data_IF_878886319220
#
_entry.id   IF_878886319220
#
_cell.length_a   1.000
_cell.length_b   1.000
_cell.length_c   1.000
_cell.angle_alpha   90.00
_cell.angle_beta   90.00
_cell.angle_gamma   90.00
#
_symmetry.space_group_name_H-M   'P 1'
#
loop_
_entity.id
_entity.type
_entity.pdbx_description
1 polymer ?
#
# COMPACT_ATOMS: atom_id res chain seq x y z
N UNK A 1 28.90 -27.73 21.74
CA UNK A 1 27.91 -26.20 21.90
C UNK A 1 27.04 -25.83 20.50
N UNK A 2 25.70 -26.17 20.92
CA UNK A 2 24.60 -26.01 19.48
C UNK A 2 23.56 -25.18 20.01
N UNK A 3 23.33 -23.93 19.60
CA UNK A 3 22.57 -23.13 19.57
C UNK A 3 21.67 -23.14 18.03
N UNK A 4 20.39 -23.85 17.97
CA UNK A 4 19.76 -23.66 16.95
C UNK A 4 18.85 -21.99 17.05
N UNK A 5 18.67 -21.47 15.87
CA UNK A 5 17.59 -20.99 16.01
C UNK A 5 16.50 -20.95 15.42
N UNK A 6 15.74 -21.28 16.48
CA UNK A 6 13.94 -21.17 15.83
C UNK A 6 13.34 -20.55 15.42
N UNK A 7 12.94 -20.11 14.50
CA UNK A 7 11.61 -18.99 13.86
C UNK A 7 10.76 -19.94 13.67
N UNK A 8 9.27 -19.42 14.63
CA UNK A 8 8.05 -19.86 14.41
C UNK A 8 7.17 -18.81 13.17
N UNK A 9 6.48 -19.04 12.66
CA UNK A 9 5.45 -18.43 11.73
C UNK A 9 4.46 -17.35 12.80
N UNK A 10 3.97 -16.72 11.87
CA UNK A 10 3.04 -15.79 12.29
C UNK A 10 1.56 -16.57 11.99
N UNK A 11 1.03 -15.82 12.85
CA UNK A 11 -0.02 -16.79 12.67
C UNK A 11 -0.74 -15.17 12.77
N UNK A 12 -2.41 -15.21 11.69
CA UNK A 12 -3.48 -15.00 11.62
C UNK A 12 -3.92 -13.62 9.80
N UNK A 13 -4.89 -15.12 10.05
CA UNK A 13 -5.27 -15.14 8.79
C UNK A 13 -6.91 -15.97 9.43
N UNK A 14 -8.11 -14.97 9.59
CA UNK A 14 -9.37 -15.23 10.09
C UNK A 14 -10.08 -14.18 10.06
N UNK A 15 -10.79 -14.14 8.59
CA UNK A 15 -12.10 -14.05 8.67
C UNK A 15 -13.03 -14.88 7.81
N UNK A 16 -13.64 -15.64 8.08
CA UNK A 16 -14.86 -16.01 7.58
C UNK A 16 -15.84 -15.43 7.43
N UNK A 17 -16.37 -15.38 6.09
CA UNK A 17 -18.02 -15.85 5.99
C UNK A 17 -18.30 -16.93 5.29
N UNK A 18 -19.98 -17.85 5.10
CA UNK A 18 -20.14 -18.76 4.44
C UNK A 18 -21.36 -18.00 2.91
N UNK A 19 -21.19 -19.19 2.22
CA UNK A 19 -22.34 -19.68 1.40
C UNK A 19 -23.45 -19.05 1.01
N UNK A 20 -23.46 -19.02 -0.25
CA UNK A 20 -24.64 -19.56 -1.70
C UNK A 20 -25.27 -18.01 -2.25
N UNK A 21 -24.83 -19.00 -3.85
CA UNK A 21 -25.88 -18.98 -4.49
C UNK A 21 -25.36 -19.69 -6.15
N UNK A 22 -25.72 -20.82 -5.90
CA UNK A 22 -25.75 -21.30 -7.42
C UNK A 22 -26.14 -20.92 -8.57
N UNK A 23 -26.23 -20.25 -10.12
CA UNK A 23 -26.63 -20.17 -11.01
C UNK A 23 -25.96 -20.85 -12.05
N UNK A 24 -25.93 -22.36 -12.25
CA UNK A 24 -26.00 -22.94 -13.40
C UNK A 24 -26.14 -22.08 -14.92
N UNK A 25 -25.26 -21.72 -15.80
CA UNK A 25 -25.19 -21.51 -17.47
C UNK A 25 -24.95 -22.23 -18.45
N UNK A 26 -24.79 -23.23 -18.84
CA UNK A 26 -24.32 -24.09 -20.01
C UNK A 26 -24.18 -23.39 -21.45
N UNK A 27 -23.25 -23.53 -22.23
CA UNK A 27 -22.33 -24.27 -23.41
C UNK A 27 -22.60 -23.18 -24.48
N UNK A 28 -21.89 -22.70 -25.21
CA UNK A 28 -21.70 -23.04 -26.49
C UNK A 28 -20.88 -21.73 -27.36
N UNK A 29 -19.62 -21.84 -27.93
CA UNK A 29 -19.26 -21.81 -29.46
C UNK A 29 -17.86 -22.14 -29.52
N UNK A 30 -17.73 -23.39 -30.51
CA UNK A 30 -16.69 -23.64 -30.68
C UNK A 30 -15.87 -23.02 -31.73
N UNK A 31 -14.72 -22.42 -32.56
CA UNK A 31 -14.48 -21.97 -33.71
C UNK A 31 -13.16 -21.62 -34.07
N UNK A 32 -12.02 -22.10 -34.34
CA UNK A 32 -10.93 -21.40 -35.41
C UNK A 32 -9.91 -21.35 -34.56
N UNK A 33 -8.94 -22.51 -34.88
CA UNK A 33 -7.13 -22.06 -35.27
C UNK A 33 -7.46 -21.81 -36.54
N UNK A 34 -6.63 -20.66 -37.23
CA UNK A 34 -5.86 -19.98 -37.82
C UNK A 34 -5.02 -19.18 -37.50
N UNK A 35 -3.60 -19.97 -37.98
CA UNK A 35 -2.14 -19.01 -37.58
C UNK A 35 -1.89 -17.72 -38.18
N UNK A 36 -1.46 -16.69 -37.13
CA UNK A 36 -0.24 -15.75 -37.66
C UNK A 36 1.16 -15.85 -37.19
N UNK A 37 1.89 -16.30 -37.80
CA UNK A 37 3.39 -16.06 -37.48
C UNK A 37 3.49 -14.74 -37.68
N UNK A 38 3.71 -13.50 -36.83
CA UNK A 38 4.21 -12.72 -37.23
C UNK A 38 5.42 -12.34 -35.92
N UNK A 39 6.97 -12.10 -36.26
CA UNK A 39 7.62 -12.02 -35.43
C UNK A 39 7.73 -10.74 -35.30
N UNK A 40 7.45 -10.16 -34.19
CA UNK A 40 7.52 -8.96 -33.10
C UNK A 40 8.41 -8.40 -31.84
N UNK A 41 9.82 -7.81 -32.62
CA UNK A 41 10.84 -7.34 -31.36
C UNK A 41 10.32 -5.93 -31.75
N UNK A 42 8.87 -6.18 -30.64
CA UNK A 42 8.54 -4.21 -30.90
C UNK A 42 8.62 -4.22 -29.33
N UNK A 43 8.41 -4.49 -28.54
CA UNK A 43 8.44 -4.55 -26.62
C UNK A 43 9.12 -4.26 -26.39
N UNK A 44 11.22 -4.51 -27.00
CA UNK A 44 12.01 -3.69 -26.26
C UNK A 44 12.23 -2.58 -26.47
N UNK A 45 12.09 -2.25 -27.97
CA UNK A 45 12.41 -0.76 -28.67
C UNK A 45 11.83 0.40 -27.38
N UNK A 46 10.16 -0.42 -27.12
CA UNK A 46 9.80 1.03 -26.14
C UNK A 46 10.08 1.14 -25.02
N UNK A 47 10.65 -0.03 -24.08
CA UNK A 47 11.22 0.34 -22.97
C UNK A 47 12.57 0.83 -23.38
N UNK A 48 13.60 0.71 -24.14
CA UNK A 48 14.83 1.44 -24.57
C UNK A 48 14.37 3.62 -24.59
N UNK A 49 13.49 3.32 -25.32
CA UNK A 49 12.88 4.75 -25.62
C UNK A 49 12.27 5.41 -24.52
N UNK A 50 11.26 4.69 -23.70
CA UNK A 50 11.15 5.27 -22.00
C UNK A 50 12.45 5.58 -21.10
N UNK A 51 13.44 4.74 -21.49
CA UNK A 51 14.81 4.85 -20.55
C UNK A 51 15.44 6.02 -20.82
N UNK A 52 15.82 6.43 -22.45
CA UNK A 52 16.56 7.51 -23.22
C UNK A 52 16.33 8.57 -22.02
N UNK A 53 14.85 8.73 -22.02
CA UNK A 53 14.19 10.02 -21.26
C UNK A 53 14.22 10.25 -19.86
N UNK A 54 15.15 9.15 -19.39
CA UNK A 54 15.26 9.27 -17.75
C UNK A 54 16.80 9.58 -17.51
N UNK A 55 17.66 9.20 -18.46
CA UNK A 55 19.34 9.98 -18.61
C UNK A 55 19.31 11.50 -18.43
N UNK A 56 19.39 11.96 -17.07
CA UNK A 56 20.12 13.29 -16.66
C UNK A 56 21.27 13.66 -17.52
N UNK A 57 21.20 14.65 -18.79
CA UNK A 57 22.26 15.92 -19.31
C UNK A 57 22.56 16.34 -17.71
N UNK A 58 23.73 16.09 -17.30
CA UNK A 58 24.57 17.29 -16.43
C UNK A 58 24.30 18.45 -16.52
N UNK A 59 23.64 19.38 -16.44
CA UNK A 59 23.77 20.61 -15.95
C UNK A 59 22.96 21.14 -14.31
N UNK A 60 23.95 21.82 -14.02
CA UNK A 60 23.91 22.24 -12.20
C UNK A 60 22.50 22.76 -12.31
N UNK A 61 21.63 22.84 -10.74
CA UNK A 61 20.92 23.76 -10.01
C UNK A 61 19.53 22.66 -9.73
N UNK A 62 20.10 22.31 -8.28
CA UNK A 62 19.00 22.58 -7.49
C UNK A 62 17.77 22.65 -7.84
N UNK A 63 16.97 21.35 -8.33
CA UNK A 63 15.81 21.16 -8.88
C UNK A 63 15.24 19.88 -9.18
N UNK A 64 15.73 18.98 -8.19
CA UNK A 64 15.28 17.44 -8.29
C UNK A 64 15.04 16.66 -7.12
N UNK A 65 14.45 17.54 -6.27
CA UNK A 65 13.63 16.80 -5.02
C UNK A 65 12.24 17.17 -4.73
N UNK A 66 11.85 17.49 -5.92
CA UNK A 66 10.53 17.75 -6.09
C UNK A 66 9.62 17.00 -7.19
N UNK A 67 10.03 16.37 -7.89
CA UNK A 67 9.14 15.55 -8.71
C UNK A 67 8.26 13.97 -8.19
N UNK A 68 8.95 14.00 -6.91
CA UNK A 68 8.14 12.45 -5.92
C UNK A 68 7.40 13.00 -4.95
N UNK A 69 7.63 14.61 -4.79
CA UNK A 69 6.48 15.29 -4.18
C UNK A 69 5.48 16.03 -4.60
N UNK A 70 5.36 15.66 -6.07
CA UNK A 70 4.42 16.87 -6.86
C UNK A 70 3.87 15.64 -7.87
N UNK A 71 3.43 14.37 -7.03
CA UNK A 71 2.51 13.45 -7.50
C UNK A 71 0.76 13.98 -7.04
N UNK A 72 0.79 14.96 -6.27
CA UNK A 72 -0.14 15.44 -5.32
C UNK A 72 -1.31 16.35 -6.29
N UNK A 73 -1.21 16.64 -7.21
CA UNK A 73 -2.04 17.65 -8.21
C UNK A 73 -3.53 16.64 -8.99
N UNK A 74 -2.81 15.43 -9.51
CA UNK A 74 -3.78 14.76 -10.15
C UNK A 74 -5.38 14.20 -9.22
N UNK A 75 -6.57 13.85 -9.42
CA UNK A 75 -7.40 13.62 -8.80
C UNK A 75 -7.05 12.14 -8.72
N UNK A 76 -7.86 11.85 -7.29
CA UNK A 76 -7.26 10.33 -7.17
C UNK A 76 -7.79 9.73 -7.90
N UNK A 77 -8.87 9.46 -8.14
CA UNK A 77 -9.84 8.76 -9.22
C UNK A 77 -8.96 8.69 -10.60
N UNK A 78 -8.21 9.72 -11.18
CA UNK A 78 -7.47 9.47 -12.25
C UNK A 78 -5.80 8.69 -12.16
N UNK A 79 -5.73 8.70 -10.84
CA UNK A 79 -4.06 8.12 -10.30
C UNK A 79 -4.49 6.19 -10.10
N UNK A 80 -6.19 6.16 -10.04
CA UNK A 80 -6.69 4.63 -10.00
C UNK A 80 -6.42 4.55 -11.01
N UNK A 81 -6.87 5.16 -12.13
CA UNK A 81 -7.31 4.80 -13.59
C UNK A 81 -5.44 4.52 -14.43
N UNK A 82 -4.87 5.12 -13.44
CA UNK A 82 -3.08 5.74 -14.24
C UNK A 82 -3.00 3.57 -13.31
N UNK A 83 -3.03 3.42 -12.64
CA UNK A 83 -2.57 2.04 -11.42
C UNK A 83 -2.83 0.66 -12.05
N UNK A 84 -4.49 1.10 -12.24
CA UNK A 84 -5.14 0.16 -13.23
C UNK A 84 -4.77 -0.52 -14.92
N UNK A 85 -4.36 0.69 -15.31
CA UNK A 85 -3.31 0.42 -16.74
C UNK A 85 -2.08 -0.48 -16.51
N UNK A 86 -1.15 0.37 -15.95
CA UNK A 86 0.22 -0.06 -14.99
C UNK A 86 -0.01 -1.83 -14.71
N UNK A 87 -1.26 -2.03 -13.68
CA UNK A 87 -1.90 -3.26 -13.23
C UNK A 87 -1.49 -4.43 -14.20
N UNK A 88 -2.83 -4.16 -15.53
CA UNK A 88 -3.09 -4.88 -16.43
C UNK A 88 -1.82 -5.34 -17.29
N UNK A 89 -0.87 -4.09 -17.58
CA UNK A 89 -0.07 -4.24 -18.25
C UNK A 89 1.27 -5.28 -17.50
N UNK A 90 1.15 -5.08 -16.02
CA UNK A 90 2.26 -6.07 -15.02
C UNK A 90 2.03 -7.53 -15.56
N UNK A 91 -0.08 -7.14 -15.35
CA UNK A 91 -0.26 -8.87 -15.43
C UNK A 91 -0.13 -9.71 -17.02
N UNK A 92 -0.07 -9.06 -17.69
CA UNK A 92 -0.16 -9.41 -19.09
C UNK A 92 1.56 -9.60 -19.47
N UNK A 93 2.27 -9.23 -19.04
CA UNK A 93 3.66 -9.02 -18.98
C UNK A 93 4.08 -10.39 -17.94
N UNK A 94 3.96 -10.20 -16.86
CA UNK A 94 3.49 -11.99 -15.96
C UNK A 94 3.30 -13.16 -17.09
N UNK A 95 2.04 -12.95 -17.53
CA UNK A 95 1.51 -14.29 -18.51
C UNK A 95 2.39 -14.12 -19.70
N UNK A 96 2.92 -12.80 -20.21
CA UNK A 96 3.72 -13.30 -21.28
C UNK A 96 4.88 -14.11 -20.74
N UNK A 97 5.24 -13.87 -19.90
CA UNK A 97 6.68 -14.38 -19.66
C UNK A 97 6.34 -16.04 -18.99
N UNK A 98 5.28 -16.25 -18.58
CA UNK A 98 4.98 -17.60 -18.31
C UNK A 98 4.42 -18.38 -19.33
N UNK A 99 3.62 -18.03 -20.60
CA UNK A 99 3.57 -18.17 -21.05
C UNK A 99 5.06 -19.22 -22.52
N UNK A 100 6.07 -17.33 -22.99
CA UNK A 100 6.92 -17.75 -23.49
C UNK A 100 8.11 -18.17 -23.22
N UNK A 101 8.77 -18.38 -21.94
CA UNK A 101 9.78 -18.72 -21.50
C UNK A 101 9.74 -20.01 -20.30
N UNK A 102 10.81 -21.09 -20.60
CA UNK A 102 10.37 -22.10 -19.79
C UNK A 102 11.97 -21.70 -18.83
N UNK A 103 12.27 -22.65 -18.46
CA UNK A 103 13.87 -22.75 -17.39
C UNK A 103 14.63 -23.29 -18.71
N UNK A 104 13.94 -24.41 -19.13
CA UNK A 104 14.72 -24.76 -20.53
C UNK A 104 15.11 -23.86 -21.66
N UNK A 105 14.33 -22.37 -21.88
CA UNK A 105 14.73 -22.13 -22.73
C UNK A 105 16.10 -21.25 -22.35
N UNK A 106 16.28 -20.68 -21.12
CA UNK A 106 17.37 -19.86 -20.67
C UNK A 106 18.73 -20.89 -19.97
N UNK A 107 18.39 -21.93 -19.94
CA UNK A 107 19.34 -22.64 -19.15
C UNK A 107 20.52 -22.96 -20.25
N UNK A 108 20.35 -23.13 -21.37
CA UNK A 108 21.75 -23.40 -22.19
C UNK A 108 22.07 -21.52 -22.41
N UNK A 109 22.04 -20.38 -22.01
CA UNK A 109 22.41 -19.09 -21.57
C UNK A 109 23.09 -19.26 -20.50
N UNK A 110 22.84 -20.29 -19.61
CA UNK A 110 24.07 -20.50 -18.09
C UNK A 110 23.08 -19.23 -17.13
N UNK A 111 21.52 -19.58 -17.21
CA UNK A 111 20.84 -18.34 -16.10
C UNK A 111 20.11 -19.92 -15.13
N UNK A 112 20.75 -19.31 -13.80
CA UNK A 112 20.23 -20.34 -12.96
C UNK A 112 18.52 -20.55 -12.74
N UNK A 113 17.86 -21.47 -12.88
CA UNK A 113 16.71 -21.86 -11.67
C UNK A 113 16.55 -20.92 -10.92
N UNK A 114 17.28 -20.67 -9.96
CA UNK A 114 16.98 -19.29 -9.02
C UNK A 114 16.70 -18.60 -9.88
N UNK A 115 17.27 -17.83 -10.68
CA UNK A 115 17.09 -16.45 -11.57
C UNK A 115 16.07 -16.36 -12.30
N UNK A 116 15.72 -17.48 -12.57
CA UNK A 116 14.24 -17.55 -13.80
C UNK A 116 13.26 -17.82 -12.38
N UNK A 117 13.39 -18.11 -10.92
CA UNK A 117 12.19 -18.13 -10.36
C UNK A 117 11.95 -16.81 -9.73
N UNK A 118 13.07 -15.81 -9.67
CA UNK A 118 12.97 -14.34 -8.82
C UNK A 118 12.46 -13.69 -9.67
N UNK A 119 12.71 -14.14 -11.54
CA UNK A 119 12.49 -12.85 -12.10
C UNK A 119 10.87 -13.11 -12.07
N UNK A 120 10.29 -14.48 -12.28
CA UNK A 120 8.87 -15.06 -12.34
C UNK A 120 7.68 -14.14 -11.10
N UNK A 121 8.75 -14.50 -9.81
CA UNK A 121 8.29 -14.22 -8.13
C UNK A 121 8.07 -12.50 -8.51
N UNK A 122 9.12 -11.69 -9.21
CA UNK A 122 9.47 -10.23 -9.13
C UNK A 122 7.68 -9.51 -9.56
N UNK A 123 8.26 -10.29 -10.96
CA UNK A 123 6.31 -10.05 -11.76
C UNK A 123 5.66 -10.08 -11.14
N UNK A 124 4.69 -11.23 -10.10
CA UNK A 124 4.10 -11.38 -9.75
C UNK A 124 3.78 -9.93 -8.45
N UNK A 125 4.78 -9.83 -7.74
CA UNK A 125 4.65 -8.90 -6.81
C UNK A 125 4.67 -7.54 -7.58
N UNK A 126 4.75 -7.31 -8.60
CA UNK A 126 4.88 -6.16 -8.99
C UNK A 126 3.20 -5.48 -9.63
N UNK A 127 2.75 -6.75 -9.49
CA UNK A 127 1.21 -6.30 -10.24
C UNK A 127 0.25 -6.54 -8.61
N UNK A 128 0.58 -7.20 -7.75
CA UNK A 128 0.28 -7.01 -6.35
C UNK A 128 0.28 -6.33 -5.88
N UNK A 129 1.16 -5.12 -5.72
CA UNK A 129 2.04 -3.71 -5.50
C UNK A 129 1.57 -2.98 -6.03
N UNK A 130 0.77 -3.11 -7.41
CA UNK A 130 -0.09 -2.38 -8.02
C UNK A 130 -1.73 -1.99 -7.44
N UNK A 131 -2.43 -3.54 -6.76
CA UNK A 131 -3.58 -3.52 -6.58
C UNK A 131 -3.33 -3.24 -5.18
N UNK A 132 -2.44 -3.47 -4.38
CA UNK A 132 -1.95 -3.03 -2.63
C UNK A 132 -2.19 -0.99 -3.61
N UNK A 133 -1.51 -0.45 -4.06
CA UNK A 133 -1.47 0.64 -4.18
C UNK A 133 -3.28 1.46 -4.82
N UNK A 134 -3.94 0.56 -5.33
CA UNK A 134 -5.29 1.27 -5.99
C UNK A 134 -5.86 1.09 -4.58
N UNK A 135 -5.77 0.15 -3.76
CA UNK A 135 -6.70 0.25 -2.33
C UNK A 135 -6.19 0.91 -1.20
N UNK A 136 -4.89 1.52 -1.61
CA UNK A 136 -4.45 2.44 -0.54
C UNK A 136 -5.00 3.55 -0.91
N UNK A 137 -5.14 3.91 -2.55
CA UNK A 137 -6.12 5.45 -2.81
C UNK A 137 -7.76 5.69 -2.51
N UNK A 138 -7.92 4.19 -2.58
CA UNK A 138 -9.43 4.19 -2.23
C UNK A 138 -9.99 4.16 -0.78
N UNK A 139 -9.03 3.71 0.22
CA UNK A 139 -9.12 3.99 1.53
C UNK A 139 -8.31 5.99 1.96
N UNK A 140 -7.66 6.34 1.31
CA UNK A 140 -7.48 7.87 1.27
C UNK A 140 -8.38 8.87 0.47
N UNK A 141 -9.37 8.44 0.13
CA UNK A 141 -10.91 8.63 -0.70
C UNK A 141 -11.58 8.65 0.65
N UNK A 142 -12.08 7.57 1.42
CA UNK A 142 -12.79 6.95 2.62
C UNK A 142 -11.92 8.22 3.29
N UNK A 143 -10.97 8.02 4.05
CA UNK A 143 -10.23 8.91 5.17
C UNK A 143 -10.97 10.65 5.35
N UNK A 144 -10.58 11.04 3.36
CA UNK A 144 -11.25 12.52 3.45
C UNK A 144 -12.13 12.56 3.78
N UNK A 145 -13.46 11.35 3.05
CA UNK A 145 -14.47 12.01 3.12
C UNK A 145 -15.07 11.60 4.47
N UNK A 146 -14.57 10.92 5.68
CA UNK A 146 -14.81 11.00 7.20
C UNK A 146 -14.81 12.05 7.36
N UNK A 147 -13.51 12.78 7.72
CA UNK A 147 -12.61 13.85 8.06
C UNK A 147 -14.21 14.76 7.64
N UNK A 148 -14.53 14.92 6.48
CA UNK A 148 -15.51 15.85 5.94
C UNK A 148 -16.74 16.21 7.25
N UNK A 149 -17.32 14.46 7.31
CA UNK A 149 -18.34 14.44 8.03
C UNK A 149 -18.11 15.01 9.42
N UNK A 150 -16.86 14.18 9.99
CA UNK A 150 -16.73 14.80 11.29
C UNK A 150 -16.50 16.01 11.39
N UNK A 151 -15.54 16.69 10.47
CA UNK A 151 -15.97 18.46 10.75
C UNK A 151 -17.16 19.05 10.53
N UNK A 152 -18.17 18.46 9.80
CA UNK A 152 -19.11 19.08 9.73
C UNK A 152 -20.55 18.45 10.92
N UNK A 153 -20.38 17.33 11.48
CA UNK A 153 -20.63 17.21 13.08
C UNK A 153 -20.55 18.60 14.17
N UNK A 154 -19.01 18.62 13.73
CA UNK A 154 -18.25 19.85 14.51
C UNK A 154 -19.00 21.06 14.87
N UNK A 155 -19.48 20.93 13.70
CA UNK A 155 -19.75 22.96 13.04
C UNK A 155 -21.67 22.49 13.58
N UNK A 156 -21.99 21.59 13.53
CA UNK A 156 -23.63 21.64 13.67
C UNK A 156 -23.63 21.47 15.00
N UNK A 157 -22.28 20.93 15.61
CA UNK A 157 -22.96 20.41 17.39
C UNK A 157 -23.42 21.49 18.35
N UNK A 158 -24.90 21.99 18.34
CA UNK A 158 -25.48 22.37 19.61
C UNK A 158 -25.39 22.17 20.36
N UNK A 159 -25.07 21.25 21.14
CA UNK A 159 -24.91 20.41 21.95
C UNK A 159 -25.35 18.85 22.07
N UNK A 160 -26.60 17.98 23.58
CA UNK A 160 -26.85 16.70 23.55
C UNK A 160 -28.17 17.28 23.13
N UNK A 161 -28.90 16.71 22.68
CA UNK A 161 -30.87 16.43 22.67
C UNK A 161 -31.02 16.00 23.56
N UNK A 162 -30.42 15.50 24.95
CA UNK A 162 -30.69 14.85 25.97
C UNK A 162 -30.60 15.85 27.08
N UNK A 163 -31.74 16.27 28.55
CA UNK A 163 -31.52 17.60 29.16
C UNK A 163 -30.45 17.10 30.66
N UNK A 164 -29.88 17.85 30.58
CA UNK A 164 -29.15 17.19 32.08
C UNK A 164 -30.11 17.28 33.40
N UNK A 165 -29.96 16.62 34.07
CA UNK A 165 -28.02 15.71 34.45
C UNK A 165 -28.06 14.73 33.77
N UNK A 166 -27.30 14.17 33.07
CA UNK A 166 -26.62 13.14 32.60
C UNK A 166 -26.22 12.04 33.30
N UNK A 167 -26.43 11.00 33.11
CA UNK A 167 -26.20 9.71 33.60
C UNK A 167 -24.48 9.30 33.95
N UNK A 168 -23.97 8.69 34.89
CA UNK A 168 -22.31 8.41 35.37
C UNK A 168 -22.10 7.75 34.24
N UNK A 169 -22.82 6.59 33.73
CA UNK A 169 -22.11 6.01 32.71
C UNK A 169 -21.62 6.67 31.32
N UNK A 170 -23.30 7.58 30.61
CA UNK A 170 -22.47 8.23 29.88
C UNK A 170 -21.62 9.09 29.50
N UNK A 171 -21.44 9.73 31.04
CA UNK A 171 -20.10 10.74 30.84
C UNK A 171 -18.96 9.64 30.86
N UNK A 172 -18.63 8.44 31.56
CA UNK A 172 -17.66 7.48 31.42
C UNK A 172 -17.66 7.25 29.96
N UNK A 173 -18.56 6.78 29.18
CA UNK A 173 -18.85 6.58 28.08
C UNK A 173 -17.39 7.29 27.08
N UNK A 174 -17.84 8.98 27.13
CA UNK A 174 -17.27 9.92 26.77
C UNK A 174 -16.05 9.97 27.23
N UNK A 175 -15.62 9.52 28.53
CA UNK A 175 -14.31 9.16 28.84
C UNK A 175 -13.39 8.80 27.76
N UNK A 176 -13.64 7.19 27.91
CA UNK A 176 -13.74 6.08 27.36
C UNK A 176 -13.30 6.29 25.71
N UNK A 177 -14.35 7.06 24.68
CA UNK A 177 -14.30 8.10 23.89
C UNK A 177 -12.72 8.10 23.48
N UNK A 178 -12.13 9.55 24.29
CA UNK A 178 -11.34 10.57 24.65
C UNK A 178 -10.15 9.63 24.73
N UNK A 179 -10.39 8.86 25.21
CA UNK A 179 -8.89 7.96 25.92
C UNK A 179 -8.81 6.65 24.58
N UNK A 180 -9.87 6.52 23.81
CA UNK A 180 -9.58 5.65 22.65
C UNK A 180 -8.80 6.69 21.31
N UNK A 181 -9.96 7.66 21.85
CA UNK A 181 -8.87 8.53 20.34
C UNK A 181 -7.31 9.13 20.56
N UNK A 182 -6.77 9.05 21.74
CA UNK A 182 -5.72 9.06 22.16
C UNK A 182 -4.55 8.33 21.94
N UNK A 183 -5.09 7.25 22.05
CA UNK A 183 -4.45 5.92 22.17
C UNK A 183 -4.25 5.66 20.48
N UNK A 184 -5.38 5.51 19.58
CA UNK A 184 -5.31 5.92 18.12
C UNK A 184 -4.26 6.58 17.79
N UNK A 185 -4.72 7.97 18.25
CA UNK A 185 -3.16 8.97 17.72
C UNK A 185 -1.83 8.57 17.96
N UNK A 186 -1.68 8.19 18.98
CA UNK A 186 0.23 7.15 19.35
C UNK A 186 0.20 6.18 17.98
N UNK A 187 -0.92 5.43 18.38
CA UNK A 187 -0.22 3.97 17.26
C UNK A 187 -0.34 4.48 15.96
N UNK A 188 -1.07 5.27 15.36
CA UNK A 188 -0.68 6.15 14.08
C UNK A 188 0.75 7.00 14.01
N UNK A 189 1.14 7.43 15.24
CA UNK A 189 2.30 7.80 14.92
C UNK A 189 3.28 7.26 15.15
N UNK A 190 3.59 5.62 15.57
CA UNK A 190 4.24 4.78 15.66
C UNK A 190 4.18 3.98 14.20
N UNK A 191 3.31 3.99 13.36
CA UNK A 191 2.80 3.58 11.68
C UNK A 191 3.45 4.16 11.02
N UNK A 192 3.61 5.69 11.58
CA UNK A 192 4.32 6.76 10.55
C UNK A 192 5.84 6.52 10.73
N UNK A 193 6.23 6.27 11.66
CA UNK A 193 7.71 5.78 11.92
C UNK A 193 8.27 5.16 11.03
N UNK A 194 7.37 3.44 11.13
CA UNK A 194 7.70 2.40 10.63
C UNK A 194 7.81 2.77 8.77
N UNK A 195 6.66 3.53 8.79
CA UNK A 195 6.40 3.44 7.09
C UNK A 195 7.79 4.77 6.75
N UNK A 196 8.19 5.43 7.33
CA UNK A 196 9.38 6.54 7.09
C UNK A 196 10.27 5.33 6.93
N UNK A 197 10.70 4.88 7.94
CA UNK A 197 12.24 3.60 7.49
C UNK A 197 11.69 2.85 6.46
N UNK A 198 10.74 2.39 5.77
CA UNK A 198 10.21 1.60 4.86
C UNK A 198 11.15 2.23 3.45
N UNK A 199 9.87 3.55 3.36
CA UNK A 199 10.25 4.50 2.01
C UNK A 199 11.93 4.65 2.23
N UNK A 200 12.92 5.11 3.30
CA UNK A 200 14.42 4.85 2.64
C UNK A 200 14.74 3.68 2.73
N UNK A 201 14.51 2.78 2.80
CA UNK A 201 14.78 1.14 2.15
C UNK A 201 14.49 0.84 0.82
N UNK A 202 13.30 1.41 0.50
CA UNK A 202 12.96 1.24 -1.05
C UNK A 202 13.65 2.42 -2.08
N UNK A 203 13.79 3.48 -1.27
CA UNK A 203 15.09 4.57 -2.18
C UNK A 203 16.44 4.16 -2.33
N UNK A 204 16.82 3.45 -0.87
CA UNK A 204 18.06 2.65 -1.22
C UNK A 204 17.88 1.61 -1.99
N UNK A 205 16.82 0.72 -2.24
CA UNK A 205 16.85 -0.44 -3.09
C UNK A 205 17.01 -0.19 -4.47
N UNK A 206 16.08 0.75 -5.05
CA UNK A 206 16.26 1.42 -6.32
C UNK A 206 17.30 2.07 -6.41
N UNK A 207 17.97 2.34 -5.58
CA UNK A 207 19.27 3.29 -6.05
C UNK A 207 19.58 2.39 -6.56
N UNK A 208 20.39 1.36 -5.66
CA UNK A 208 21.37 0.27 -5.99
C UNK A 208 20.94 -0.41 -7.05
N UNK A 209 19.77 -1.05 -7.47
CA UNK A 209 19.03 -1.37 -8.48
C UNK A 209 19.59 -0.67 -9.87
N UNK A 210 19.04 0.60 -10.22
CA UNK A 210 19.68 1.64 -10.83
C UNK A 210 21.22 1.50 -11.45
N UNK A 211 22.02 1.58 -10.26
CA UNK A 211 23.30 1.70 -10.28
C UNK A 211 23.78 0.53 -11.29
N UNK A 212 23.13 -0.73 -10.37
CA UNK A 212 23.72 -2.23 -11.09
C UNK A 212 23.10 -2.17 -12.04
N UNK A 213 22.19 -1.57 -12.83
CA UNK A 213 21.64 -1.54 -14.39
C UNK A 213 22.74 -0.78 -14.73
N UNK A 214 23.19 0.47 -14.29
CA UNK A 214 23.99 0.96 -15.67
C UNK A 214 25.33 0.43 -15.77
N UNK A 215 25.71 -0.56 -14.75
CA UNK A 215 27.41 -1.39 -14.35
C UNK A 215 27.04 -2.32 -16.24
N UNK A 216 26.04 -3.13 -15.64
CA UNK A 216 25.26 -3.92 -17.08
C UNK A 216 25.47 -3.62 -17.92
N UNK A 217 24.59 -2.27 -17.99
CA UNK A 217 24.92 -1.87 -19.50
C UNK A 217 26.21 -1.20 -20.00
N UNK A 218 27.11 -0.64 -19.04
CA UNK A 218 28.44 -0.97 -19.48
C UNK A 218 29.23 -2.39 -20.22
N UNK A 219 29.24 -3.54 -19.23
CA UNK A 219 29.65 -4.53 -19.71
C UNK A 219 28.83 -5.15 -21.37
N UNK A 220 27.24 -4.73 -21.15
CA UNK A 220 27.38 -5.19 -22.24
C UNK A 220 27.63 -4.85 -23.68
N UNK A 221 27.96 -3.45 -23.76
CA UNK A 221 29.24 -2.76 -25.05
C UNK A 221 30.13 -3.74 -24.84
N UNK A 222 31.22 -3.99 -23.88
CA UNK A 222 31.80 -5.22 -24.19
C UNK A 222 31.97 -6.54 -23.84
N UNK A 223 30.85 -7.06 -24.28
CA UNK A 223 30.53 -8.33 -24.21
C UNK A 223 31.54 -9.59 -25.30
N UNK A 224 32.53 -10.26 -24.66
CA UNK A 224 33.21 -10.95 -25.55
C UNK A 224 32.36 -11.95 -26.64
N UNK A 225 31.28 -12.23 -26.35
CA UNK A 225 30.30 -12.91 -27.37
C UNK A 225 29.01 -12.88 -27.22
N UNK A 226 27.58 -13.15 -27.80
CA UNK A 226 26.56 -13.45 -28.25
C UNK A 226 25.98 -14.05 -27.03
N UNK A 227 26.31 -15.47 -26.27
CA UNK A 227 26.05 -15.63 -25.59
C UNK A 227 26.49 -15.22 -24.08
N UNK A 228 27.63 -14.49 -23.64
CA UNK A 228 27.50 -13.46 -22.48
C UNK A 228 26.82 -12.78 -22.73
N UNK A 229 26.65 -11.65 -24.23
CA UNK A 229 25.77 -10.35 -24.21
C UNK A 229 24.04 -10.88 -23.80
N UNK A 230 23.75 -12.20 -23.77
CA UNK A 230 22.33 -12.32 -24.03
C UNK A 230 22.45 -12.70 -21.95
N UNK A 231 23.16 -13.19 -21.89
CA UNK A 231 23.62 -13.62 -20.36
C UNK A 231 23.31 -12.29 -19.72
N UNK A 232 23.60 -11.32 -20.04
CA UNK A 232 23.70 -9.75 -19.63
C UNK A 232 22.62 -9.26 -19.66
N UNK A 233 21.64 -9.49 -21.25
CA UNK A 233 20.86 -8.49 -21.15
C UNK A 233 19.69 -9.35 -20.65
N UNK A 234 19.70 -10.80 -20.11
CA UNK A 234 18.75 -11.57 -19.14
C UNK A 234 18.83 -10.67 -17.73
N UNK A 235 20.03 -10.42 -16.79
CA UNK A 235 20.21 -10.39 -15.81
C UNK A 235 19.93 -8.38 -15.62
N UNK A 236 20.02 -7.28 -16.88
CA UNK A 236 19.41 -6.14 -17.05
C UNK A 236 17.87 -6.00 -16.98
N UNK A 237 17.13 -7.44 -17.77
CA UNK A 237 15.93 -7.69 -17.77
C UNK A 237 14.82 -7.86 -16.23
N UNK A 238 15.74 -8.41 -15.27
CA UNK A 238 15.59 -9.00 -14.43
C UNK A 238 15.86 -7.66 -13.19
N UNK A 239 16.58 -6.99 -13.27
CA UNK A 239 16.81 -5.85 -12.55
C UNK A 239 15.63 -4.41 -13.24
N UNK A 240 15.26 -4.46 -14.34
CA UNK A 240 14.10 -3.61 -14.63
C UNK A 240 12.90 -3.71 -14.01
N UNK A 241 13.05 -5.14 -13.84
CA UNK A 241 11.56 -5.79 -12.70
C UNK A 241 11.58 -5.22 -11.50
N UNK A 242 12.90 -5.12 -10.92
CA UNK A 242 13.41 -4.39 -9.72
C UNK A 242 13.15 -3.48 -9.07
N UNK A 243 13.59 -2.68 -10.28
CA UNK A 243 13.40 -1.44 -10.36
C UNK A 243 12.09 -0.77 -10.69
N UNK A 244 11.13 -1.28 -11.32
CA UNK A 244 9.79 -0.83 -11.59
C UNK A 244 9.36 -1.16 -9.97
N UNK A 245 9.49 -2.20 -9.34
CA UNK A 245 9.03 -2.96 -7.96
C UNK A 245 9.34 -2.09 -7.09
N UNK A 246 10.62 -1.23 -6.85
CA UNK A 246 10.78 -0.68 -5.92
C UNK A 246 10.35 0.79 -6.19
N UNK A 247 9.98 1.43 -7.68
CA UNK A 247 8.94 2.76 -7.54
C UNK A 247 7.62 2.40 -7.25
N UNK A 248 7.38 1.34 -7.53
CA UNK A 248 5.90 0.91 -7.23
C UNK A 248 5.38 1.12 -5.91
N UNK A 249 6.44 0.43 -5.14
CA UNK A 249 6.55 0.60 -3.83
C UNK A 249 6.86 1.93 -3.17
N UNK A 250 7.50 2.46 -3.58
CA UNK A 250 7.96 4.16 -3.08
C UNK A 250 6.89 4.64 -3.35
N UNK A 251 6.04 4.86 -3.71
CA UNK A 251 4.71 5.12 -4.82
C UNK A 251 3.61 5.06 -3.54
N UNK A 252 3.43 3.61 -3.67
CA UNK A 252 2.45 2.98 -2.70
C UNK A 252 2.79 3.69 -1.29
N UNK A 253 3.93 3.62 -0.53
CA UNK A 253 4.24 3.95 0.48
C UNK A 253 4.19 5.34 0.97
N UNK A 254 4.39 6.40 -0.31
CA UNK A 254 3.88 7.49 0.16
C UNK A 254 2.44 8.40 -0.11
N UNK A 255 1.77 6.92 -0.45
CA UNK A 255 0.27 7.09 -0.49
C UNK A 255 -0.38 7.00 1.27
N UNK A 256 -0.03 5.55 1.37
CA UNK A 256 -0.03 5.15 2.85
C UNK A 256 0.42 5.92 3.80
N UNK A 257 1.40 7.23 3.69
CA UNK A 257 2.02 7.73 4.69
C UNK A 257 0.98 9.31 4.40
N UNK A 258 0.41 9.55 3.47
CA UNK A 258 -0.86 10.59 3.40
C UNK A 258 -1.82 9.51 4.15
N UNK A 259 -2.29 8.63 3.97
CA UNK A 259 -3.29 8.32 4.47
C UNK A 259 -3.08 8.16 6.39
N UNK A 260 -2.32 7.86 6.50
CA UNK A 260 -2.15 7.53 8.18
C UNK A 260 -2.10 9.10 8.68
N UNK A 261 -1.10 10.33 7.90
CA UNK A 261 -1.12 11.53 7.98
C UNK A 261 -2.49 12.13 8.20
N UNK A 262 -3.81 11.78 7.40
CA UNK A 262 -4.85 12.18 6.99
C UNK A 262 -5.90 11.66 8.29
N UNK A 263 -5.71 10.54 8.56
CA UNK A 263 -6.20 9.39 9.46
C UNK A 263 -5.50 9.72 11.30
N UNK A 264 -4.31 10.35 11.50
CA UNK A 264 -4.19 11.15 12.30
C UNK A 264 -4.69 12.54 12.59
N UNK A 265 -4.98 13.27 11.43
CA UNK A 265 -5.05 14.81 11.47
C UNK A 265 -7.01 14.84 12.14
N UNK A 266 -7.85 13.49 11.24
CA UNK A 266 -9.34 12.98 11.75
C UNK A 266 -9.20 12.79 12.96
N UNK A 267 -8.07 11.97 13.73
CA UNK A 267 -8.36 11.45 15.10
C UNK A 267 -8.16 12.76 16.31
N UNK A 268 -7.60 13.58 16.20
CA UNK A 268 -6.91 14.96 16.76
C UNK A 268 -8.74 15.51 16.59
N UNK A 269 -9.24 15.36 15.73
CA UNK A 269 -10.50 16.26 15.47
C UNK A 269 -11.38 15.70 15.95
N UNK A 270 -11.82 14.51 15.59
CA UNK A 270 -12.14 13.25 16.93
C UNK A 270 -12.29 13.46 18.30
N UNK A 271 -10.74 13.69 18.57
CA UNK A 271 -10.58 14.18 20.11
C UNK A 271 -10.63 15.40 20.73
N UNK A 272 -10.95 16.69 19.87
CA UNK A 272 -10.73 17.97 20.01
C UNK A 272 -12.37 17.93 20.34
N UNK A 273 -13.10 17.21 19.29
CA UNK A 273 -14.98 17.07 19.55
C UNK A 273 -15.10 16.46 20.96
N UNK A 274 -14.71 15.50 21.07
CA UNK A 274 -15.38 14.60 21.92
C UNK A 274 -14.98 15.18 23.32
N UNK A 275 -13.34 15.60 23.79
CA UNK A 275 -12.98 16.37 24.78
C UNK A 275 -14.05 18.03 24.64
N UNK A 276 -14.88 18.74 24.19
CA UNK A 276 -15.72 19.68 24.04
C UNK A 276 -16.67 18.68 24.69
N UNK A 277 -17.58 18.04 23.98
CA UNK A 277 -18.59 17.30 24.16
C UNK A 277 -18.84 16.69 26.19
N UNK A 278 -17.81 16.52 26.53
CA UNK A 278 -17.41 15.77 27.87
C UNK A 278 -17.20 17.28 28.94
N UNK A 279 -16.76 17.88 28.22
CA UNK A 279 -16.63 19.06 29.27
C UNK A 279 -17.82 19.94 29.45
N UNK A 280 -18.80 19.92 28.10
CA UNK A 280 -20.43 20.48 28.74
C UNK A 280 -20.92 19.35 29.21
N UNK A 281 -20.35 18.16 29.21
CA UNK A 281 -21.13 16.87 29.95
C UNK A 281 -21.04 17.50 31.76
N UNK A 282 -19.70 17.08 32.03
CA UNK A 282 -18.80 17.18 33.04
C UNK A 282 -19.70 18.31 33.94
N UNK A 283 -19.67 19.38 33.10
CA UNK A 283 -20.16 20.88 33.77
C UNK A 283 -21.79 20.63 34.14
N UNK A 284 -22.40 20.53 33.33
CA UNK A 284 -24.01 20.05 33.44
C UNK A 284 -24.32 18.80 34.43
N UNK A 285 -23.40 18.22 34.94
CA UNK A 285 -23.72 16.97 35.52
C UNK A 285 -22.20 16.59 36.56
N UNK A 286 -22.28 17.67 37.38
CA UNK A 286 -21.40 17.68 38.34
C UNK A 286 -22.00 16.13 39.14
N UNK A 287 -20.37 15.59 39.35
CA UNK A 287 -20.68 14.19 39.96
C UNK A 287 -21.17 14.51 41.30
N UNK A 288 -21.88 14.11 42.19
CA UNK A 288 -22.92 13.77 43.72
C UNK A 288 -22.70 12.48 43.68
N UNK A 289 -22.68 12.65 45.39
CA UNK A 289 -22.56 11.43 46.09
C UNK A 289 -23.71 10.26 45.78
N UNK A 290 -24.94 11.00 45.54
CA UNK A 290 -26.36 10.15 45.60
C UNK A 290 -25.66 9.28 43.78
N UNK A 291 -25.18 10.02 42.65
CA UNK A 291 -25.54 9.00 41.93
C UNK A 291 -23.80 8.71 41.90
N UNK A 292 -23.04 8.60 42.99
CA UNK A 292 -21.78 7.21 42.99
C UNK A 292 -22.41 6.28 43.62
N UNK A 293 -23.02 6.32 44.81
CA UNK A 293 -23.60 5.15 45.75
C UNK A 293 -24.69 4.56 44.93
N UNK A 294 -24.87 4.73 44.17
CA UNK A 294 -26.31 4.52 43.21
C UNK A 294 -25.50 3.15 42.15
N UNK A 295 -24.26 3.95 41.53
CA UNK A 295 -23.36 3.00 40.92
C UNK A 295 -22.40 1.93 41.71
N UNK A 296 -22.19 2.51 43.01
CA UNK A 296 -21.62 1.43 43.44
C UNK A 296 -22.93 0.22 44.03
N UNK A 297 -23.96 0.67 43.95
CA UNK A 297 -24.56 -0.53 44.80
C UNK A 297 -25.11 -1.26 43.22
N UNK A 298 -25.17 -1.35 41.83
CA UNK A 298 -25.30 -1.73 41.04
C UNK A 298 -23.76 -2.76 41.09
N UNK A 299 -22.95 -2.05 41.20
CA UNK A 299 -21.80 -3.33 40.51
C UNK A 299 -21.60 -3.99 41.61
N UNK A 300 -21.70 -3.74 43.02
CA UNK A 300 -21.79 -4.81 43.97
C UNK A 300 -22.94 -5.71 44.17
N UNK A 301 -24.28 -5.63 42.94
CA UNK A 301 -25.16 -6.25 43.07
C UNK A 301 -25.02 -7.37 41.38
N UNK A 302 -23.35 -6.64 40.63
CA UNK A 302 -23.59 -7.74 40.18
C UNK A 302 -22.53 -8.85 39.71
N UNK A 303 -21.89 -8.48 40.97
CA UNK A 303 -20.64 -9.60 41.80
C UNK A 303 -21.38 -10.75 42.41
N UNK A 304 -22.89 -11.00 42.72
CA UNK A 304 -22.92 -11.97 43.30
C UNK A 304 -23.32 -12.98 42.39
#
# INVERSE_FOLDING_TARGET
MSWRFNRHPNPLNRFALPMASVILLTSLLAGLVAGLVATAPRAEAQLLEIMNQTAPANQAGDTKQSEAEQASDKPIEAQIQELENKLLTAQRRKQAFMARESYESVQPLGISLSDYERKKFLLGLVAQTYEDHIDALKKLTSVKNRDKDVQQAMVSWQGFGQKPPYSIDWVDELRDEVHASQLKIQALGVQEDILHQDIESFKKSLHEAQAEFRQLSTQLKSAPNESIAEQIKWQQSLLAVRIELSEAKLQGAVTEKQIIRDSRQLALDELTFQEKKLGVAVKASPLNKASLDEKLKANNQEKL
#
